data_IF_558406850639
#
_entry.id   IF_558406850639
#
_cell.length_a   1.000
_cell.length_b   1.000
_cell.length_c   1.000
_cell.angle_alpha   90.00
_cell.angle_beta   90.00
_cell.angle_gamma   90.00
#
_symmetry.space_group_name_H-M   'P 1'
#
loop_
_entity.id
_entity.type
_entity.pdbx_description
1 polymer ?
#
# COMPACT_ATOMS: atom_id res chain seq x y z
N UNK A 1 24.27 41.29 25.87
CA UNK A 1 22.63 41.12 25.97
C UNK A 1 22.49 40.42 25.78
N UNK A 2 21.80 38.85 25.79
CA UNK A 2 21.48 37.42 25.17
C UNK A 2 19.88 37.71 25.22
N UNK A 3 19.43 37.98 24.04
CA UNK A 3 17.51 37.93 24.53
C UNK A 3 17.51 36.93 24.20
N UNK A 4 17.32 36.10 25.08
CA UNK A 4 16.61 34.50 25.60
C UNK A 4 15.65 34.61 25.26
N UNK A 5 14.89 34.08 24.27
CA UNK A 5 13.23 34.61 23.97
C UNK A 5 12.69 33.37 24.61
N UNK A 6 11.85 33.67 25.99
CA UNK A 6 10.84 33.32 26.55
C UNK A 6 9.67 32.49 25.12
N UNK A 7 9.79 31.62 25.15
CA UNK A 7 8.52 30.81 24.39
C UNK A 7 7.72 29.91 25.88
N UNK A 8 6.64 30.95 25.42
CA UNK A 8 5.57 30.53 26.19
C UNK A 8 5.24 29.43 26.68
N UNK A 9 5.84 28.35 26.74
CA UNK A 9 6.38 27.05 26.71
C UNK A 9 7.27 26.48 28.12
N UNK A 10 6.60 25.92 29.48
CA UNK A 10 7.25 26.05 30.68
C UNK A 10 8.86 25.21 30.07
N UNK A 11 9.47 25.64 30.91
CA UNK A 11 10.50 24.36 30.95
C UNK A 11 11.48 24.50 29.66
N UNK A 12 11.27 25.37 28.82
CA UNK A 12 12.16 25.73 27.08
C UNK A 12 12.80 26.99 27.38
N UNK A 13 13.71 27.08 26.87
CA UNK A 13 14.42 28.59 26.64
C UNK A 13 15.00 28.65 25.42
N UNK A 14 15.03 29.78 24.46
CA UNK A 14 15.40 29.84 22.99
C UNK A 14 16.42 30.85 22.80
N UNK A 15 17.41 30.77 22.09
CA UNK A 15 18.68 31.72 22.20
C UNK A 15 18.65 31.56 20.52
N UNK A 16 18.62 32.44 19.58
CA UNK A 16 18.52 32.40 18.52
C UNK A 16 19.98 32.85 17.53
N UNK A 17 20.86 31.25 17.25
CA UNK A 17 22.12 31.77 16.73
C UNK A 17 22.10 32.55 15.72
N UNK A 18 20.69 32.48 14.66
CA UNK A 18 21.22 33.06 13.26
C UNK A 18 20.04 33.23 12.54
N UNK A 19 19.54 34.10 12.85
CA UNK A 19 18.25 34.73 12.49
C UNK A 19 17.81 33.88 10.99
N UNK A 20 16.48 33.97 11.02
CA UNK A 20 15.91 33.52 9.48
C UNK A 20 15.23 34.26 8.30
N UNK A 21 14.81 34.40 7.24
CA UNK A 21 14.60 35.03 6.66
C UNK A 21 12.70 35.21 6.22
N UNK A 22 12.35 36.58 5.80
CA UNK A 22 10.49 36.10 5.49
C UNK A 22 9.57 36.82 6.75
N UNK A 23 8.94 36.56 6.80
CA UNK A 23 7.82 36.67 7.76
C UNK A 23 7.83 34.91 8.22
N UNK A 24 7.14 35.42 9.69
CA UNK A 24 6.70 34.02 10.51
C UNK A 24 5.93 33.19 9.39
N UNK A 25 6.31 32.12 9.38
CA UNK A 25 5.41 30.94 8.11
C UNK A 25 4.06 30.88 9.34
N UNK A 26 3.30 30.52 8.59
CA UNK A 26 1.78 29.90 9.32
C UNK A 26 1.90 28.13 8.99
N UNK A 27 1.99 27.84 10.24
CA UNK A 27 1.50 26.12 10.35
C UNK A 27 0.03 25.42 10.68
N UNK A 28 -0.83 25.13 9.94
CA UNK A 28 -1.58 25.08 10.06
C UNK A 28 -1.45 23.36 10.00
N UNK A 29 -2.55 22.31 11.02
CA UNK A 29 -2.04 21.41 10.80
C UNK A 29 -2.29 20.26 9.42
N UNK A 30 -1.21 19.53 9.34
CA UNK A 30 -0.48 18.55 7.96
C UNK A 30 0.24 19.21 7.49
N UNK A 31 0.98 20.94 8.25
CA UNK A 31 2.35 21.46 7.13
C UNK A 31 3.56 20.54 7.41
N UNK A 32 4.25 20.44 6.62
CA UNK A 32 5.60 19.53 6.63
C UNK A 32 6.62 20.70 7.11
N UNK A 33 7.63 20.37 7.99
CA UNK A 33 8.38 20.64 8.67
C UNK A 33 9.63 20.27 8.17
N UNK A 34 10.89 20.81 7.37
CA UNK A 34 12.12 20.58 7.24
C UNK A 34 13.29 21.24 7.51
N UNK A 35 14.02 19.81 8.42
CA UNK A 35 15.13 20.78 9.84
C UNK A 35 16.39 19.73 9.59
N UNK A 36 16.99 20.49 10.09
CA UNK A 36 18.29 20.09 10.69
C UNK A 36 18.11 20.32 11.93
N UNK A 37 18.73 19.35 13.15
CA UNK A 37 19.33 19.41 14.59
C UNK A 37 20.63 18.86 14.95
N UNK A 38 20.77 18.82 16.24
CA UNK A 38 22.07 18.29 16.97
C UNK A 38 21.46 18.73 18.24
N UNK A 39 21.94 17.38 18.83
CA UNK A 39 21.26 17.83 20.36
C UNK A 39 22.63 17.05 21.07
N UNK A 40 22.38 17.62 22.17
CA UNK A 40 23.87 17.85 23.08
C UNK A 40 23.09 17.51 24.29
N UNK A 41 24.25 17.47 25.35
CA UNK A 41 23.63 17.30 26.86
C UNK A 41 24.06 18.15 27.63
N UNK A 42 23.45 18.80 28.41
CA UNK A 42 23.29 19.84 29.12
C UNK A 42 24.61 19.52 30.56
N UNK A 43 25.76 19.28 29.52
CA UNK A 43 27.44 19.29 30.75
C UNK A 43 28.22 20.25 30.13
N UNK A 44 29.02 20.51 31.03
CA UNK A 44 30.32 21.36 30.85
C UNK A 44 30.59 21.56 29.28
N UNK A 45 30.73 20.27 29.06
CA UNK A 45 31.49 19.61 27.68
C UNK A 45 30.54 19.88 26.28
N UNK A 46 29.23 19.90 26.34
CA UNK A 46 27.98 20.44 25.71
C UNK A 46 28.43 18.61 24.67
N UNK A 47 28.49 18.36 25.60
CA UNK A 47 28.45 16.48 24.48
C UNK A 47 27.56 16.18 24.12
N UNK A 48 27.80 15.96 22.44
CA UNK A 48 27.40 15.79 21.30
C UNK A 48 26.71 14.22 21.16
N UNK A 49 25.08 14.23 20.93
CA UNK A 49 24.68 12.97 21.05
C UNK A 49 24.08 12.42 19.49
N UNK A 50 23.23 13.21 19.16
CA UNK A 50 23.38 13.36 17.60
C UNK A 50 23.04 14.69 17.18
N UNK A 51 23.76 14.43 15.40
CA UNK A 51 23.82 15.25 14.77
C UNK A 51 23.23 15.01 13.46
N UNK A 52 22.30 15.89 12.91
CA UNK A 52 21.40 15.08 11.20
C UNK A 52 22.24 15.72 10.32
N UNK A 53 23.60 16.32 10.28
CA UNK A 53 24.51 16.51 9.23
C UNK A 53 25.23 16.02 9.41
N UNK A 54 25.89 14.78 9.77
CA UNK A 54 26.71 13.72 10.26
C UNK A 54 26.33 12.41 10.23
N UNK A 55 24.65 12.26 9.96
CA UNK A 55 24.59 10.73 9.77
C UNK A 55 25.04 10.61 8.22
N UNK A 56 25.15 9.21 8.15
CA UNK A 56 25.70 9.21 6.46
C UNK A 56 24.89 9.59 5.75
N UNK A 57 23.70 9.28 5.30
CA UNK A 57 22.68 9.66 4.38
C UNK A 57 22.71 11.86 4.61
N UNK A 58 23.03 12.29 5.59
CA UNK A 58 22.73 13.87 5.27
C UNK A 58 21.82 14.62 5.04
N UNK A 59 20.47 13.74 5.77
CA UNK A 59 19.11 14.06 5.17
C UNK A 59 18.37 14.82 6.55
N UNK A 60 17.76 16.36 5.65
CA UNK A 60 17.67 16.55 6.76
C UNK A 60 16.04 15.45 7.18
N UNK A 61 15.58 16.57 8.57
CA UNK A 61 14.51 15.68 9.31
C UNK A 61 13.78 16.02 8.68
N UNK A 62 12.37 15.34 8.84
CA UNK A 62 10.67 15.53 8.34
C UNK A 62 10.37 15.54 9.22
N UNK A 63 9.27 16.32 9.77
CA UNK A 63 7.96 16.48 10.98
C UNK A 63 6.73 16.94 10.81
N UNK A 64 5.66 16.49 10.61
CA UNK A 64 4.43 17.05 10.57
C UNK A 64 3.68 17.80 11.49
N UNK A 65 3.42 18.75 11.40
CA UNK A 65 2.10 19.57 12.28
C UNK A 65 1.11 19.26 12.80
N UNK A 66 1.03 18.75 13.65
CA UNK A 66 -0.17 18.16 14.51
C UNK A 66 -0.48 16.59 13.95
N UNK A 67 0.36 15.93 13.83
CA UNK A 67 0.54 14.18 13.64
C UNK A 67 1.56 13.71 14.68
N UNK A 68 0.84 14.37 16.25
CA UNK A 68 1.48 13.96 17.38
C UNK A 68 3.16 13.22 17.46
N UNK A 69 4.26 14.10 16.85
CA UNK A 69 5.91 13.22 16.99
C UNK A 69 5.92 13.06 18.17
N UNK A 70 6.21 11.73 18.07
CA UNK A 70 7.01 11.37 19.63
C UNK A 70 8.04 12.26 20.60
N UNK A 71 8.46 13.42 20.14
CA UNK A 71 9.05 14.17 20.42
C UNK A 71 8.02 15.48 20.73
N UNK A 72 7.34 15.49 21.58
CA UNK A 72 5.99 16.57 21.40
C UNK A 72 6.75 18.37 20.84
N UNK A 73 7.74 18.51 22.13
CA UNK A 73 8.23 19.76 22.57
C UNK A 73 9.00 20.17 20.86
N UNK A 74 9.12 19.55 19.98
CA UNK A 74 9.73 19.84 18.77
C UNK A 74 9.22 20.30 18.15
N UNK A 75 7.84 20.28 17.94
CA UNK A 75 7.04 20.73 17.11
C UNK A 75 6.88 22.49 17.81
N UNK A 76 6.83 22.41 18.83
CA UNK A 76 6.81 23.80 19.86
C UNK A 76 8.37 24.81 19.03
N UNK A 77 9.00 23.90 19.24
CA UNK A 77 10.48 24.32 19.24
C UNK A 77 10.51 24.76 17.64
N UNK A 78 10.13 24.11 16.14
CA UNK A 78 10.05 23.83 14.75
C UNK A 78 9.16 25.33 14.39
N UNK A 79 7.77 25.66 15.32
CA UNK A 79 6.82 26.24 14.62
C UNK A 79 6.87 27.53 15.54
N UNK A 80 8.23 27.79 16.17
CA UNK A 80 8.56 29.08 16.68
C UNK A 80 9.46 30.25 15.84
N UNK A 81 10.09 29.31 15.00
CA UNK A 81 11.06 29.25 13.96
C UNK A 81 10.78 30.21 12.66
N UNK A 82 11.36 30.89 11.77
CA UNK A 82 11.79 30.95 10.61
C UNK A 82 11.74 30.32 9.59
N UNK A 83 12.05 30.61 8.25
CA UNK A 83 12.86 29.93 7.66
C UNK A 83 13.98 30.25 7.36
N UNK A 84 15.39 29.12 7.50
CA UNK A 84 16.52 29.66 7.60
C UNK A 84 17.72 30.33 9.33
N UNK A 85 16.42 29.85 9.88
CA UNK A 85 16.71 30.54 10.97
C UNK A 85 17.19 29.19 11.95
N UNK A 86 18.17 29.40 12.81
CA UNK A 86 19.30 28.56 13.28
C UNK A 86 18.79 29.08 15.26
N UNK A 87 18.04 28.04 15.92
CA UNK A 87 17.96 28.68 17.06
C UNK A 87 18.84 27.26 18.36
N UNK A 88 19.39 27.44 19.12
CA UNK A 88 19.55 26.87 20.41
C UNK A 88 18.09 26.97 21.38
N UNK A 89 17.70 25.39 21.90
CA UNK A 89 16.66 25.50 22.49
C UNK A 89 17.03 24.65 23.55
N UNK A 90 17.21 25.14 24.90
CA UNK A 90 17.75 24.65 26.49
C UNK A 90 15.72 23.82 27.01
N UNK A 91 15.88 22.66 26.82
CA UNK A 91 14.60 21.56 27.71
C UNK A 91 15.50 20.98 28.66
N UNK A 92 14.28 21.36 29.49
CA UNK A 92 14.09 20.31 30.54
C UNK A 92 13.79 19.16 30.52
N UNK A 93 14.31 18.41 31.77
CA UNK A 93 13.58 16.78 31.75
C UNK A 93 12.54 16.04 31.49
N UNK A 94 11.40 17.56 32.08
CA UNK A 94 10.40 17.53 31.70
C UNK A 94 9.78 16.95 29.88
N UNK A 95 10.56 17.59 29.43
CA UNK A 95 10.12 17.62 27.93
C UNK A 95 10.95 16.34 27.04
N UNK A 96 12.19 15.78 27.87
CA UNK A 96 13.02 14.96 27.03
C UNK A 96 13.24 13.26 27.13
N UNK A 97 12.59 13.24 28.44
CA UNK A 97 12.14 11.72 28.61
C UNK A 97 12.21 10.63 27.53
N UNK A 98 11.40 11.41 26.79
CA UNK A 98 11.03 10.36 25.29
C UNK A 98 12.54 10.17 24.32
N UNK A 99 13.53 11.20 24.80
CA UNK A 99 14.53 11.53 23.26
C UNK A 99 15.21 10.53 23.08
N UNK A 100 15.39 9.40 24.38
CA UNK A 100 16.15 7.86 23.64
C UNK A 100 15.97 7.25 22.64
N UNK A 101 14.60 7.01 22.74
CA UNK A 101 13.27 6.33 22.19
C UNK A 101 13.38 6.98 20.68
N UNK A 102 13.37 8.36 21.07
CA UNK A 102 13.52 8.47 19.27
C UNK A 102 14.77 8.63 18.37
N UNK A 103 15.70 8.68 19.89
CA UNK A 103 17.55 8.88 18.75
C UNK A 103 17.59 7.22 18.45
N UNK A 104 16.94 5.94 18.97
CA UNK A 104 17.09 5.10 18.65
C UNK A 104 16.49 4.83 17.34
N UNK A 105 14.99 4.85 17.11
CA UNK A 105 14.84 5.13 15.66
C UNK A 105 15.03 5.57 14.60
N UNK A 106 15.59 7.21 14.69
CA UNK A 106 15.96 8.03 13.65
C UNK A 106 17.87 6.72 13.72
N UNK A 107 18.34 6.33 14.27
CA UNK A 107 19.87 5.61 14.24
C UNK A 107 19.16 4.88 13.46
N UNK A 108 18.08 3.58 13.66
CA UNK A 108 17.83 2.56 12.79
C UNK A 108 17.56 2.96 11.34
N UNK A 109 16.58 4.32 11.52
CA UNK A 109 16.82 4.45 9.87
C UNK A 109 17.73 5.10 9.53
N UNK A 110 18.52 5.78 9.94
CA UNK A 110 19.63 5.85 9.31
C UNK A 110 20.76 4.53 8.75
N UNK A 111 20.41 3.42 9.09
CA UNK A 111 20.99 1.71 8.93
C UNK A 111 19.87 1.21 7.72
N UNK A 112 19.07 2.04 7.45
CA UNK A 112 18.06 1.61 6.70
C UNK A 112 17.18 0.46 7.16
N UNK A 113 16.18 0.35 8.48
CA UNK A 113 16.21 -0.46 9.25
C UNK A 113 14.59 0.02 10.08
N UNK A 114 13.60 -0.76 10.23
CA UNK A 114 12.74 -0.05 10.72
C UNK A 114 12.60 0.37 11.74
N UNK A 115 12.44 1.89 11.68
CA UNK A 115 12.74 2.26 13.63
C UNK A 115 11.98 1.72 14.34
N UNK A 116 11.05 0.63 14.54
CA UNK A 116 10.33 -0.16 15.41
C UNK A 116 11.04 -1.61 15.73
N UNK A 117 12.16 -1.90 14.83
CA UNK A 117 12.91 -3.15 15.06
C UNK A 117 12.95 -3.13 16.18
N UNK A 118 12.69 -4.16 16.92
CA UNK A 118 12.93 -4.68 18.17
C UNK A 118 11.80 -4.12 19.67
N UNK A 119 11.00 -3.48 18.83
CA UNK A 119 9.64 -3.07 19.33
C UNK A 119 8.45 -4.16 19.24
N UNK A 120 8.74 -5.18 20.32
CA UNK A 120 7.56 -5.43 20.48
C UNK A 120 6.29 -5.24 21.02
N UNK A 121 5.02 -5.56 20.36
CA UNK A 121 3.67 -4.58 21.15
C UNK A 121 3.37 -5.58 22.36
N UNK A 122 3.48 -5.36 23.16
CA UNK A 122 2.80 -6.28 24.51
C UNK A 122 2.25 -5.02 25.23
N UNK A 123 0.92 -5.60 24.76
CA UNK A 123 -0.02 -5.01 25.96
C UNK A 123 0.08 -5.27 27.66
N UNK A 124 0.01 -4.47 27.98
CA UNK A 124 -0.01 -5.02 29.52
C UNK A 124 1.28 -4.12 30.53
N UNK A 125 1.40 -5.10 31.95
CA UNK A 125 2.61 -5.18 32.63
C UNK A 125 3.78 -5.18 32.02
N UNK A 126 4.12 -6.32 30.62
CA UNK A 126 5.10 -6.91 30.07
C UNK A 126 6.02 -5.49 29.72
N UNK A 127 5.68 -4.74 29.43
CA UNK A 127 6.57 -3.39 28.67
C UNK A 127 7.23 -3.05 29.90
N UNK A 128 7.58 -3.63 31.04
CA UNK A 128 9.12 -2.90 32.03
C UNK A 128 9.90 -3.44 31.68
N UNK A 129 10.05 -5.22 31.48
CA UNK A 129 11.01 -6.10 31.60
C UNK A 129 12.17 -6.50 29.97
N UNK A 130 11.58 -5.77 28.54
CA UNK A 130 12.19 -5.44 27.64
C UNK A 130 12.87 -4.38 27.21
N UNK A 131 12.92 -3.11 27.97
CA UNK A 131 13.71 -2.05 27.86
C UNK A 131 15.29 -1.66 28.56
N UNK A 132 15.50 -3.14 28.72
CA UNK A 132 16.91 -2.64 29.44
C UNK A 132 18.37 -2.21 28.43
N UNK A 133 17.82 -2.13 27.06
CA UNK A 133 19.27 -1.56 26.48
C UNK A 133 18.71 -0.96 25.11
N UNK A 134 18.77 0.02 24.93
CA UNK A 134 18.30 0.71 23.15
C UNK A 134 19.00 0.46 22.32
N UNK A 135 20.73 -0.31 22.82
CA UNK A 135 21.70 -1.13 22.09
C UNK A 135 22.68 0.16 22.06
N UNK A 136 22.97 1.59 22.74
CA UNK A 136 23.54 2.24 22.26
C UNK A 136 23.86 2.78 24.27
N UNK A 137 24.75 2.90 24.93
CA UNK A 137 25.47 3.40 26.35
C UNK A 137 25.11 4.60 26.67
N UNK A 138 24.73 5.46 25.79
CA UNK A 138 24.86 6.76 25.86
C UNK A 138 23.26 7.22 26.02
N UNK A 139 22.18 6.70 25.22
CA UNK A 139 20.91 6.80 25.44
C UNK A 139 20.37 5.78 26.34
N UNK A 140 21.41 4.84 26.78
CA UNK A 140 20.59 3.86 28.09
C UNK A 140 21.05 4.22 29.44
N UNK A 141 21.86 5.39 28.98
CA UNK A 141 22.41 6.54 30.63
C UNK A 141 21.12 7.76 30.92
N UNK A 142 20.43 8.32 29.54
CA UNK A 142 19.73 9.12 29.27
C UNK A 142 18.49 8.45 29.81
N UNK A 143 18.11 7.31 29.44
CA UNK A 143 16.67 6.55 30.01
C UNK A 143 16.53 6.27 31.31
N UNK A 144 17.94 6.05 31.66
CA UNK A 144 17.91 5.83 33.39
C UNK A 144 18.10 7.17 34.22
N UNK A 145 18.64 8.38 33.61
CA UNK A 145 19.23 9.03 34.24
C UNK A 145 18.07 10.78 33.38
N UNK A 146 16.94 10.78 33.83
CA UNK A 146 16.78 11.74 32.26
C UNK A 146 17.12 12.79 32.88
N UNK A 147 17.49 14.24 31.87
CA UNK A 147 17.81 15.08 32.45
C UNK A 147 17.67 16.10 31.05
N UNK A 148 18.02 17.36 31.49
CA UNK A 148 18.30 18.83 30.55
C UNK A 148 18.61 17.93 29.14
N UNK A 149 18.46 18.68 27.93
CA UNK A 149 18.71 18.52 26.58
C UNK A 149 19.11 19.70 26.06
N UNK A 150 19.99 19.77 25.29
CA UNK A 150 20.29 21.27 24.19
C UNK A 150 20.08 20.87 22.76
N UNK A 151 18.98 22.01 22.16
CA UNK A 151 18.92 21.37 20.58
C UNK A 151 19.11 22.54 19.80
N UNK A 152 20.00 22.11 18.84
CA UNK A 152 20.05 23.10 17.94
C UNK A 152 19.59 22.83 16.32
N UNK A 153 18.76 23.63 15.98
CA UNK A 153 18.03 23.34 15.09
C UNK A 153 17.83 24.58 13.70
N UNK A 154 17.97 23.88 13.21
CA UNK A 154 17.88 25.03 11.45
C UNK A 154 16.77 24.49 10.81
N UNK A 155 15.78 25.48 10.59
CA UNK A 155 14.36 25.20 9.83
C UNK A 155 14.78 25.62 8.21
N UNK A 156 14.45 24.70 7.58
CA UNK A 156 15.08 24.66 6.23
C UNK A 156 14.10 24.87 5.45
N UNK A 157 13.00 24.38 5.13
CA UNK A 157 11.75 24.61 4.48
C UNK A 157 10.49 24.53 5.23
N UNK A 158 9.22 25.14 4.80
CA UNK A 158 7.87 25.03 5.77
C UNK A 158 7.25 24.36 4.11
N UNK A 159 6.35 23.36 4.00
CA UNK A 159 5.78 22.62 2.91
C UNK A 159 4.20 23.27 3.25
N UNK A 160 3.96 23.45 1.92
CA UNK A 160 2.36 23.57 2.14
C UNK A 160 1.14 22.17 2.72
N UNK A 161 0.77 22.38 3.84
CA UNK A 161 -0.09 21.33 3.62
C UNK A 161 -1.14 20.54 2.50
N UNK A 162 -1.28 21.12 1.67
CA UNK A 162 -1.80 20.46 0.66
C UNK A 162 -0.82 19.76 -0.50
N UNK A 163 0.64 20.33 -0.59
CA UNK A 163 1.41 20.15 -1.50
C UNK A 163 2.03 18.54 -1.84
N UNK A 164 1.93 17.80 -0.95
CA UNK A 164 2.36 16.57 -0.47
C UNK A 164 1.53 15.95 -0.74
N UNK A 165 2.10 14.66 -1.83
CA UNK A 165 0.92 13.21 -1.92
C UNK A 165 0.79 12.43 -0.58
N UNK A 166 0.01 12.99 0.36
CA UNK A 166 -0.44 12.60 1.87
C UNK A 166 0.41 10.83 1.29
N UNK A 167 1.04 10.42 2.20
CA UNK A 167 0.90 8.87 2.17
C UNK A 167 -0.21 8.09 3.28
N UNK A 168 -0.74 7.26 2.37
CA UNK A 168 -1.74 6.53 3.61
C UNK A 168 -1.91 6.79 5.07
N UNK A 169 -0.08 6.51 5.44
CA UNK A 169 -0.13 6.23 6.70
C UNK A 169 -0.26 7.47 7.18
N UNK A 170 0.20 8.80 7.00
CA UNK A 170 -0.04 10.05 7.81
C UNK A 170 -1.46 10.60 8.18
N UNK A 171 -2.24 9.74 7.13
CA UNK A 171 -3.51 10.55 7.09
C UNK A 171 -4.35 9.67 8.52
N UNK A 172 -5.03 10.24 9.20
CA UNK A 172 -6.27 10.09 10.62
C UNK A 172 -7.24 9.43 10.06
N UNK A 173 -8.48 8.77 10.46
CA UNK A 173 -9.43 8.57 10.84
C UNK A 173 -10.22 9.10 9.98
N UNK A 174 -10.56 10.47 10.23
CA UNK A 174 -11.39 11.31 9.55
C UNK A 174 -10.74 11.61 7.70
N UNK A 175 -9.72 12.07 7.86
CA UNK A 175 -9.29 12.98 6.47
C UNK A 175 -9.28 11.38 5.37
N UNK A 176 -9.06 9.68 5.94
CA UNK A 176 -9.49 8.69 5.21
C UNK A 176 -10.57 8.73 5.18
N UNK A 177 -11.66 8.80 5.91
CA UNK A 177 -13.20 8.29 5.80
C UNK A 177 -13.38 9.68 4.60
N UNK A 178 -12.55 11.27 4.46
CA UNK A 178 -13.13 12.31 3.79
C UNK A 178 -12.55 12.11 2.38
N UNK A 179 -11.94 11.60 1.85
CA UNK A 179 -10.96 11.32 0.97
C UNK A 179 -11.72 10.36 -0.04
N UNK A 180 -11.76 9.10 0.32
CA UNK A 180 -12.39 7.90 -0.09
C UNK A 180 -13.48 8.22 -1.11
N UNK A 181 -14.74 9.23 -0.63
CA UNK A 181 -15.77 9.68 -1.86
C UNK A 181 -14.74 10.41 -2.96
N UNK A 182 -14.05 10.92 -2.70
CA UNK A 182 -13.11 11.71 -3.22
C UNK A 182 -12.58 10.71 -5.17
N UNK A 183 -12.04 9.78 -4.05
CA UNK A 183 -11.14 8.64 -4.90
C UNK A 183 -12.44 7.54 -5.83
N UNK A 184 -13.56 7.19 -5.03
CA UNK A 184 -14.51 6.80 -6.04
C UNK A 184 -15.28 7.46 -7.00
N UNK A 185 -15.40 9.08 -6.43
CA UNK A 185 -16.26 9.72 -7.75
C UNK A 185 -14.64 9.60 -8.98
N UNK A 186 -13.56 10.25 -8.88
CA UNK A 186 -12.54 10.30 -9.84
C UNK A 186 -12.80 8.99 -10.54
N UNK A 187 -12.39 7.43 -10.19
CA UNK A 187 -12.68 6.27 -10.50
C UNK A 187 -13.68 6.18 -11.54
N UNK A 188 -15.25 6.39 -10.83
CA UNK A 188 -16.33 6.34 -11.94
C UNK A 188 -15.97 7.46 -12.79
N UNK A 189 -15.17 8.52 -12.68
CA UNK A 189 -15.58 9.50 -13.91
C UNK A 189 -14.25 9.00 -14.67
N UNK A 190 -13.38 8.11 -14.75
CA UNK A 190 -12.14 7.58 -15.32
C UNK A 190 -13.01 6.17 -16.09
N UNK A 191 -13.97 5.15 -15.47
CA UNK A 191 -14.60 3.90 -16.38
C UNK A 191 -15.72 5.13 -16.97
N UNK A 192 -16.31 6.21 -17.35
CA UNK A 192 -17.25 6.67 -18.18
C UNK A 192 -16.26 7.16 -19.23
N UNK A 193 -14.71 7.44 -19.21
CA UNK A 193 -13.87 7.71 -20.01
C UNK A 193 -13.31 6.51 -20.94
N UNK A 194 -13.50 5.11 -20.55
CA UNK A 194 -12.96 3.90 -20.83
C UNK A 194 -11.56 3.63 -20.30
N UNK A 195 -10.88 4.50 -19.51
CA UNK A 195 -9.89 4.52 -18.99
C UNK A 195 -9.69 3.30 -17.66
N UNK A 196 -10.13 2.23 -17.89
CA UNK A 196 -10.30 1.11 -16.65
C UNK A 196 -9.13 0.94 -15.98
N UNK A 197 -8.08 1.05 -16.41
CA UNK A 197 -6.47 0.66 -15.43
C UNK A 197 -6.11 1.77 -14.82
N UNK A 198 -6.98 2.85 -15.08
CA UNK A 198 -6.51 4.51 -14.29
C UNK A 198 -7.42 3.98 -13.13
N UNK A 199 -8.85 3.98 -13.49
CA UNK A 199 -9.91 3.39 -12.51
C UNK A 199 -9.64 2.61 -11.89
N UNK A 200 -9.17 1.34 -11.86
CA UNK A 200 -8.58 0.36 -10.87
C UNK A 200 -8.13 0.50 -10.17
N UNK A 201 -6.85 2.08 -10.25
CA UNK A 201 -6.20 2.17 -9.20
C UNK A 201 -6.37 2.82 -8.37
N UNK A 202 -7.43 3.95 -8.31
CA UNK A 202 -8.08 4.74 -8.15
C UNK A 202 -9.40 3.86 -6.95
N UNK A 203 -9.76 2.76 -7.40
CA UNK A 203 -10.31 1.99 -6.28
C UNK A 203 -9.64 1.54 -5.47
N UNK A 204 -8.42 0.97 -5.77
CA UNK A 204 -7.11 0.53 -5.06
C UNK A 204 -7.15 1.11 -3.84
N UNK A 205 -6.32 2.29 -4.13
CA UNK A 205 -6.35 3.55 -3.46
C UNK A 205 -6.98 3.62 -2.57
N UNK A 206 -8.71 4.08 -2.53
CA UNK A 206 -9.74 4.21 -1.55
C UNK A 206 -9.84 2.80 -0.76
N UNK A 207 -9.96 1.76 -1.23
CA UNK A 207 -9.56 0.42 -0.45
C UNK A 207 -8.88 -0.09 0.42
N UNK A 208 -7.65 0.62 0.16
CA UNK A 208 -6.20 0.14 1.06
C UNK A 208 -6.65 1.31 2.40
N UNK A 209 -7.36 2.50 2.01
CA UNK A 209 -7.22 3.51 2.87
C UNK A 209 -8.07 3.05 3.70
N UNK A 210 -9.82 2.75 3.75
CA UNK A 210 -10.45 1.60 4.19
C UNK A 210 -10.20 0.43 5.09
N UNK A 211 -9.05 -0.07 4.43
CA UNK A 211 -8.47 -1.17 5.02
C UNK A 211 -7.64 -0.91 6.34
N UNK A 212 -7.01 0.07 6.50
CA UNK A 212 -5.98 0.74 7.25
C UNK A 212 -7.09 1.35 8.44
N UNK A 213 -7.90 1.94 8.04
CA UNK A 213 -9.04 2.60 8.54
C UNK A 213 -9.36 1.05 10.04
N UNK A 214 -9.94 -0.03 9.07
CA UNK A 214 -10.54 -0.85 9.39
C UNK A 214 -9.35 -1.82 10.53
N UNK A 215 -8.22 -2.58 10.04
CA UNK A 215 -7.46 -2.62 10.86
C UNK A 215 -6.74 -1.73 12.22
N UNK A 216 -7.71 -0.89 12.53
CA UNK A 216 -7.60 -0.23 14.01
C UNK A 216 -8.73 -0.11 14.70
N UNK A 217 -10.12 -0.78 14.10
CA UNK A 217 -11.10 -1.41 14.34
C UNK A 217 -11.30 -2.65 15.11
N UNK A 218 -11.90 -2.80 16.50
CA UNK A 218 -12.42 -3.74 16.63
C UNK A 218 -13.16 -5.12 15.76
N UNK A 219 -12.77 -6.02 15.03
CA UNK A 219 -13.93 -6.89 14.51
C UNK A 219 -15.17 -6.93 15.47
N UNK A 220 -16.43 -7.24 14.80
CA UNK A 220 -17.61 -7.07 14.77
C UNK A 220 -18.46 -6.21 15.70
N UNK A 221 -17.88 -5.05 15.73
CA UNK A 221 -18.20 -3.59 16.25
C UNK A 221 -19.02 -2.81 15.32
N UNK A 222 -19.97 -1.98 15.45
CA UNK A 222 -20.89 -0.85 14.53
C UNK A 222 -19.77 -0.68 13.66
N UNK A 223 -18.93 0.48 14.00
CA UNK A 223 -17.63 0.88 13.19
C UNK A 223 -16.93 -0.10 12.28
N UNK A 224 -16.38 -1.12 12.91
CA UNK A 224 -16.06 -1.97 11.65
C UNK A 224 -16.70 -2.36 10.85
N UNK A 225 -18.28 -2.71 11.24
CA UNK A 225 -19.37 -3.33 9.94
C UNK A 225 -19.29 -2.28 9.29
N UNK A 226 -19.52 -0.82 9.39
CA UNK A 226 -19.51 -0.08 9.08
C UNK A 226 -18.77 0.58 7.45
N UNK A 227 -17.42 0.29 8.50
CA UNK A 227 -16.34 0.78 6.84
C UNK A 227 -16.13 -0.67 6.07
N UNK A 228 -16.81 -1.62 6.91
CA UNK A 228 -16.61 -2.95 5.41
C UNK A 228 -17.64 -2.91 4.80
N UNK A 229 -18.64 -2.52 5.08
CA UNK A 229 -20.08 -2.35 4.22
C UNK A 229 -19.38 -1.24 3.04
N UNK A 230 -18.45 -0.01 3.05
CA UNK A 230 -17.88 0.79 2.37
C UNK A 230 -16.84 0.33 1.49
N UNK A 231 -16.22 -0.71 2.14
CA UNK A 231 -15.46 -1.69 0.82
C UNK A 231 -16.03 -2.32 -0.38
N UNK A 232 -16.81 -2.93 -0.02
CA UNK A 232 -17.82 -4.01 -0.88
C UNK A 232 -18.50 -3.04 -2.35
N UNK A 233 -19.09 -1.97 -2.51
CA UNK A 233 -19.16 -1.04 -3.27
C UNK A 233 -17.49 -0.42 -4.08
N UNK A 234 -16.36 -0.15 -3.88
CA UNK A 234 -15.15 -0.38 -4.22
C UNK A 234 -14.67 -1.14 -5.20
N UNK A 235 -14.86 -2.43 -4.37
CA UNK A 235 -14.16 -3.82 -4.45
C UNK A 235 -14.91 -4.48 -5.98
N UNK A 236 -15.97 -4.01 -5.32
CA UNK A 236 -17.26 -4.63 -7.22
C UNK A 236 -16.85 -3.65 -8.18
N UNK A 237 -16.85 -2.06 -8.29
CA UNK A 237 -16.06 -1.55 -9.26
C UNK A 237 -14.72 -1.85 -9.52
N UNK A 238 -13.83 -1.66 -8.55
CA UNK A 238 -12.39 -2.99 -9.33
C UNK A 238 -12.63 -3.92 -9.82
N UNK A 239 -13.63 -4.85 -9.86
CA UNK A 239 -13.89 -5.66 -10.74
C UNK A 239 -14.31 -5.81 -11.29
N UNK A 240 -15.16 -4.43 -11.51
CA UNK A 240 -15.29 -3.59 -13.26
C UNK A 240 -14.74 -3.81 -14.26
N UNK A 241 -13.54 -2.92 -13.46
CA UNK A 241 -12.37 -2.50 -14.51
C UNK A 241 -11.86 -3.69 -15.28
N UNK A 242 -11.39 -4.48 -13.92
CA UNK A 242 -10.88 -6.32 -14.00
C UNK A 242 -11.11 -7.14 -15.33
N UNK A 243 -12.89 -7.16 -15.34
CA UNK A 243 -13.91 -7.80 -16.19
C UNK A 243 -13.77 -7.06 -17.66
N UNK A 244 -13.03 -5.67 -17.66
CA UNK A 244 -13.13 -5.15 -19.01
C UNK A 244 -11.71 -5.27 -19.77
N UNK A 245 -10.79 -5.08 -18.91
CA UNK A 245 -9.39 -5.87 -18.73
C UNK A 245 -9.00 -7.46 -19.23
N UNK A 246 -10.00 -7.85 -19.42
CA UNK A 246 -9.60 -9.68 -19.51
C UNK A 246 -8.97 -9.99 -18.44
N UNK A 247 -8.92 -9.25 -17.41
CA UNK A 247 -8.47 -10.05 -16.00
C UNK A 247 -8.91 -10.47 -14.96
N UNK A 248 -9.44 -11.83 -15.65
CA UNK A 248 -10.16 -12.85 -14.71
C UNK A 248 -10.31 -13.15 -13.82
N UNK A 249 -8.70 -13.51 -13.42
CA UNK A 249 -8.54 -14.77 -12.30
C UNK A 249 -8.59 -13.07 -10.38
N UNK A 250 -8.29 -12.09 -10.90
CA UNK A 250 -8.28 -10.94 -9.92
C UNK A 250 -9.90 -10.72 -9.84
N UNK A 251 -10.58 -11.24 -10.38
CA UNK A 251 -12.30 -11.28 -10.44
C UNK A 251 -12.38 -12.00 -9.47
N UNK A 252 -11.86 -13.06 -9.67
CA UNK A 252 -12.62 -14.64 -9.12
C UNK A 252 -12.07 -14.53 -7.74
N UNK A 253 -10.58 -14.09 -7.35
CA UNK A 253 -10.19 -13.99 -5.79
C UNK A 253 -10.97 -12.90 -5.13
N UNK A 254 -11.21 -11.88 -6.11
CA UNK A 254 -11.95 -10.29 -4.90
C UNK A 254 -13.57 -11.16 -4.48
N UNK A 255 -14.09 -11.17 -5.37
CA UNK A 255 -15.36 -11.83 -5.71
C UNK A 255 -15.75 -13.11 -4.92
N UNK A 256 -15.11 -13.87 -4.38
CA UNK A 256 -15.06 -14.73 -3.52
C UNK A 256 -14.54 -14.31 -2.27
N UNK A 257 -13.63 -13.65 -2.41
CA UNK A 257 -13.69 -13.17 -0.81
C UNK A 257 -15.03 -12.09 -0.27
N UNK A 258 -15.19 -11.58 -1.20
CA UNK A 258 -16.72 -11.03 -0.68
C UNK A 258 -17.82 -11.64 -0.73
N UNK A 259 -18.12 -12.91 -1.30
CA UNK A 259 -19.17 -13.77 -1.21
C UNK A 259 -18.97 -14.54 0.35
N UNK A 260 -17.35 -14.97 0.57
CA UNK A 260 -17.40 -15.35 1.84
C UNK A 260 -17.87 -14.63 3.19
N UNK A 261 -17.85 -13.27 2.92
CA UNK A 261 -18.47 -12.26 3.99
C UNK A 261 -19.38 -12.11 3.80
N UNK A 262 -19.84 -11.43 2.53
CA UNK A 262 -21.33 -11.34 2.50
C UNK A 262 -22.20 -12.30 1.12
N UNK A 263 -23.07 -13.23 2.25
CA UNK A 263 -23.78 -13.77 0.88
C UNK A 263 -24.58 -13.49 0.15
N UNK A 264 -24.95 -12.58 0.50
CA UNK A 264 -26.55 -11.62 0.04
C UNK A 264 -25.91 -10.77 -1.47
N UNK A 265 -24.60 -10.72 -1.65
CA UNK A 265 -24.04 -9.71 -2.71
C UNK A 265 -24.29 -10.34 -4.01
N UNK A 266 -25.44 -10.29 -4.33
CA UNK A 266 -26.09 -10.29 -5.56
C UNK A 266 -24.82 -9.67 -7.07
N UNK A 267 -24.32 -8.46 -6.47
CA UNK A 267 -23.41 -8.37 -7.76
C UNK A 267 -21.87 -9.26 -7.57
N UNK A 268 -21.38 -8.96 -6.67
CA UNK A 268 -20.49 -10.30 -6.55
C UNK A 268 -20.71 -11.40 -7.59
N UNK A 269 -21.67 -12.40 -6.80
CA UNK A 269 -21.95 -13.59 -8.15
C UNK A 269 -22.08 -13.21 -9.57
N UNK A 270 -22.40 -11.88 -9.41
CA UNK A 270 -23.21 -11.58 -11.26
C UNK A 270 -21.62 -11.58 -11.75
N UNK A 271 -20.41 -11.15 -11.31
CA UNK A 271 -19.29 -10.49 -11.98
C UNK A 271 -18.57 -12.07 -11.78
N UNK A 272 -18.36 -12.27 -10.73
CA UNK A 272 -17.71 -13.60 -10.62
C UNK A 272 -18.47 -14.95 -11.66
N UNK A 273 -19.69 -15.25 -12.13
CA UNK A 273 -19.80 -15.97 -13.14
C UNK A 273 -19.56 -15.27 -14.47
N UNK A 274 -19.93 -13.91 -14.52
CA UNK A 274 -18.95 -13.55 -15.88
C UNK A 274 -17.56 -13.84 -16.12
N UNK A 275 -16.88 -13.95 -14.77
CA UNK A 275 -15.29 -14.47 -15.00
C UNK A 275 -15.37 -15.87 -14.91
N UNK A 276 -15.93 -16.73 -14.55
CA UNK A 276 -15.66 -17.96 -14.84
C UNK A 276 -16.54 -18.51 -16.19
N UNK A 277 -17.23 -17.97 -16.48
CA UNK A 277 -17.99 -18.17 -18.15
C UNK A 277 -16.78 -17.61 -19.05
N UNK A 278 -15.99 -16.53 -18.77
CA UNK A 278 -14.97 -16.36 -19.72
C UNK A 278 -13.50 -17.24 -19.39
N UNK A 279 -13.47 -17.59 -18.62
CA UNK A 279 -12.31 -18.82 -18.34
C UNK A 279 -12.81 -20.03 -18.34
N UNK A 280 -14.13 -20.58 -18.84
CA UNK A 280 -14.56 -21.82 -19.28
C UNK A 280 -14.57 -22.64 -18.34
N UNK A 281 -14.92 -21.90 -16.82
CA UNK A 281 -15.68 -22.98 -16.10
C UNK A 281 -17.14 -22.80 -16.04
N UNK A 282 -17.70 -23.43 -16.44
CA UNK A 282 -19.11 -24.17 -16.80
C UNK A 282 -19.50 -24.12 -15.89
N UNK A 283 -19.36 -24.87 -15.02
CA UNK A 283 -20.42 -25.48 -13.61
C UNK A 283 -20.58 -24.56 -12.56
N UNK A 284 -19.50 -23.52 -12.46
CA UNK A 284 -19.06 -22.50 -11.39
C UNK A 284 -19.90 -21.75 -11.82
N UNK A 285 -19.68 -21.22 -13.31
CA UNK A 285 -20.39 -20.19 -13.93
C UNK A 285 -22.13 -20.19 -13.86
N UNK A 286 -22.25 -21.63 -13.83
CA UNK A 286 -24.17 -21.83 -14.03
C UNK A 286 -24.56 -21.59 -12.59
N UNK A 287 -23.75 -22.39 -11.64
CA UNK A 287 -24.06 -22.10 -9.53
C UNK A 287 -24.42 -20.42 -10.09
N UNK A 288 -23.34 -19.79 -10.23
CA UNK A 288 -23.37 -18.56 -9.79
C UNK A 288 -24.40 -17.48 -10.11
N UNK A 289 -24.46 -17.74 -11.42
CA UNK A 289 -25.61 -17.12 -12.40
C UNK A 289 -27.35 -17.53 -11.60
N UNK A 290 -27.41 -19.18 -11.42
CA UNK A 290 -28.91 -19.58 -10.35
C UNK A 290 -28.55 -18.85 -9.51
N UNK A 291 -27.68 -18.23 -8.55
CA UNK A 291 -27.79 -17.89 -7.62
C UNK A 291 -28.03 -16.24 -7.36
N UNK A 292 -27.85 -15.76 -8.76
CA UNK A 292 -28.00 -14.55 -8.67
C UNK A 292 -29.74 -14.24 -9.28
N UNK A 293 -30.14 -15.17 -9.69
CA UNK A 293 -31.28 -15.64 -10.12
C UNK A 293 -32.46 -15.86 -8.75
N UNK A 294 -31.72 -16.17 -7.93
CA UNK A 294 -32.20 -16.75 -6.71
C UNK A 294 -32.31 -15.62 -5.73
N UNK A 295 -31.31 -14.51 -5.51
CA UNK A 295 -30.94 -13.67 -4.84
C UNK A 295 -32.01 -12.72 -5.32
N UNK A 296 -32.23 -12.20 -6.62
CA UNK A 296 -32.98 -11.44 -7.08
C UNK A 296 -33.58 -11.90 -8.27
N UNK A 297 -34.67 -12.53 -8.24
CA UNK A 297 -36.14 -12.81 -9.05
C UNK A 297 -35.99 -11.56 -10.12
N UNK A 298 -35.92 -10.34 -10.20
CA UNK A 298 -36.04 -9.71 -11.20
C UNK A 298 -34.77 -9.74 -12.39
N UNK A 299 -33.80 -10.27 -11.83
CA UNK A 299 -32.56 -10.70 -12.90
C UNK A 299 -32.47 -11.34 -13.54
N UNK A 300 -33.91 -12.62 -13.08
CA UNK A 300 -33.88 -14.08 -13.79
C UNK A 300 -33.97 -13.88 -15.57
N UNK A 301 -34.34 -13.17 -15.88
CA UNK A 301 -34.36 -13.24 -17.49
C UNK A 301 -33.04 -12.55 -18.08
N UNK A 302 -32.23 -11.55 -16.93
CA UNK A 302 -30.89 -11.62 -17.56
C UNK A 302 -30.09 -12.72 -16.95
N UNK A 303 -30.15 -13.46 -16.03
CA UNK A 303 -29.31 -14.88 -16.41
C UNK A 303 -29.81 -15.59 -17.13
N UNK A 304 -30.96 -16.03 -17.65
CA UNK A 304 -31.00 -16.96 -19.10
C UNK A 304 -30.44 -16.17 -20.18
N UNK A 305 -30.62 -15.28 -20.15
CA UNK A 305 -29.47 -14.27 -21.36
C UNK A 305 -28.42 -14.53 -21.10
N UNK A 306 -28.09 -14.47 -20.49
CA UNK A 306 -26.02 -15.30 -19.75
C UNK A 306 -26.43 -16.30 -20.02
N UNK A 307 -26.56 -17.21 -19.28
CA UNK A 307 -26.84 -18.94 -19.89
C UNK A 307 -26.92 -19.24 -21.00
N UNK A 308 -27.58 -18.50 -21.52
CA UNK A 308 -28.39 -18.98 -23.25
C UNK A 308 -26.54 -18.64 -24.58
N UNK A 309 -25.95 -17.84 -23.16
CA UNK A 309 -24.32 -16.99 -24.28
C UNK A 309 -23.91 -18.17 -23.95
N UNK A 310 -23.28 -18.35 -23.16
CA UNK A 310 -22.63 -19.62 -22.23
C UNK A 310 -22.87 -20.66 -22.89
N UNK A 311 -23.84 -21.26 -23.31
CA UNK A 311 -24.04 -22.77 -23.72
C UNK A 311 -23.52 -22.41 -25.18
N UNK A 312 -23.68 -21.15 -25.97
CA UNK A 312 -23.29 -21.18 -27.49
C UNK A 312 -21.91 -21.13 -27.65
N UNK A 313 -21.14 -19.86 -27.03
CA UNK A 313 -19.48 -20.21 -26.91
C UNK A 313 -19.28 -21.31 -26.54
N UNK A 314 -19.84 -22.72 -25.35
CA UNK A 314 -19.24 -23.87 -25.29
C UNK A 314 -19.05 -24.41 -26.61
N UNK A 315 -20.52 -24.53 -27.62
CA UNK A 315 -21.07 -25.32 -28.44
C UNK A 315 -19.92 -24.78 -29.61
N UNK A 316 -19.65 -23.63 -29.91
CA UNK A 316 -18.75 -23.25 -30.90
C UNK A 316 -17.08 -23.96 -30.56
N UNK A 317 -16.67 -23.71 -28.87
CA UNK A 317 -15.36 -24.15 -28.57
C UNK A 317 -15.84 -26.03 -28.98
N UNK A 318 -16.52 -26.93 -29.07
CA UNK A 318 -16.79 -27.75 -29.04
C UNK A 318 -16.61 -28.01 -30.53
N UNK A 319 -17.13 -27.47 -31.14
CA UNK A 319 -16.75 -27.37 -32.52
C UNK A 319 -15.60 -27.25 -33.29
N UNK A 320 -14.80 -26.44 -32.96
CA UNK A 320 -13.75 -25.75 -33.19
C UNK A 320 -12.40 -26.73 -32.51
N UNK A 321 -12.73 -27.34 -31.14
CA UNK A 321 -11.78 -28.13 -30.99
C UNK A 321 -12.06 -30.35 -31.59
N UNK A 322 -12.98 -30.15 -32.56
CA UNK A 322 -13.76 -31.53 -33.47
C UNK A 322 -13.04 -31.41 -34.00
N UNK A 323 -13.31 -30.07 -34.78
CA UNK A 323 -12.53 -29.69 -35.85
C UNK A 323 -11.09 -29.93 -36.01
N UNK A 324 -10.60 -29.50 -35.06
CA UNK A 324 -8.87 -29.28 -35.03
C UNK A 324 -8.27 -30.36 -34.76
N UNK A 325 -9.51 -31.92 -34.14
CA UNK A 325 -8.92 -33.03 -33.45
C UNK A 325 -8.87 -33.96 -34.92
N UNK A 326 -10.04 -33.31 -35.89
CA UNK A 326 -9.94 -34.45 -37.41
C UNK A 326 -8.82 -34.17 -38.11
N UNK A 327 -8.77 -32.45 -38.17
CA UNK A 327 -7.48 -32.39 -39.06
C UNK A 327 -6.40 -32.60 -38.52
N UNK A 328 -6.07 -32.76 -37.74
CA UNK A 328 -4.95 -33.58 -36.81
C UNK A 328 -4.40 -35.21 -37.63
N UNK A 329 -5.58 -35.66 -37.16
CA UNK A 329 -5.93 -37.11 -37.58
C UNK A 329 -5.85 -37.39 -39.53
N UNK A 330 -6.67 -36.50 -39.91
CA UNK A 330 -6.20 -36.12 -41.42
C UNK A 330 -4.73 -36.01 -41.82
N UNK A 331 -3.58 -35.22 -40.64
CA UNK A 331 -2.70 -35.00 -41.12
C UNK A 331 -1.23 -36.47 -40.91
N UNK A 332 -1.87 -36.95 -39.67
CA UNK A 332 -1.10 -38.15 -39.42
C UNK A 332 -1.31 -39.19 -40.32
N UNK A 333 -2.68 -39.47 -40.76
CA UNK A 333 -2.84 -40.32 -41.96
C UNK A 333 -2.00 -40.05 -43.00
N UNK A 334 -2.07 -38.45 -43.99
CA UNK A 334 -1.48 -38.37 -45.09
C UNK A 334 0.73 -38.28 -44.94
N UNK A 335 0.77 -38.24 -43.49
CA UNK A 335 2.20 -37.98 -43.12
C UNK A 335 3.01 -40.03 -43.08
N UNK A 336 1.58 -40.70 -42.81
CA UNK A 336 1.85 -41.93 -42.61
C UNK A 336 2.15 -42.86 -43.80
N UNK A 337 1.26 -42.00 -44.72
CA UNK A 337 1.34 -42.50 -46.39
C UNK A 337 2.42 -42.06 -47.14
N UNK A 338 3.27 -41.11 -46.73
CA UNK A 338 4.14 -40.49 -47.29
C UNK A 338 5.54 -41.28 -46.64
N UNK A 339 5.61 -41.50 -45.59
CA UNK A 339 6.37 -42.53 -44.90
C UNK A 339 6.51 -43.77 -45.72
N UNK A 340 5.14 -44.33 -46.33
CA UNK A 340 5.25 -46.16 -46.71
C UNK A 340 5.49 -45.90 -47.88
N UNK A 341 5.21 -44.44 -48.97
CA UNK A 341 5.75 -44.61 -50.10
C UNK A 341 7.31 -44.05 -50.09
N UNK A 342 7.74 -43.09 -49.32
CA UNK A 342 9.70 -43.25 -49.45
C UNK A 342 10.10 -44.65 -48.95
N UNK A 343 9.29 -45.50 -48.25
CA UNK A 343 10.14 -46.52 -47.41
C UNK A 343 10.33 -47.49 -48.68
N UNK A 344 8.97 -47.69 -49.45
CA UNK A 344 8.28 -48.52 -50.52
C UNK A 344 9.98 -48.07 -51.98
N UNK A 345 9.81 -46.35 -52.35
CA UNK A 345 10.70 -45.96 -52.87
C UNK A 345 12.30 -46.41 -52.73
N UNK A 346 12.81 -46.36 -51.65
CA UNK A 346 14.22 -46.79 -50.62
C UNK A 346 14.28 -48.41 -51.22
N UNK A 347 13.36 -49.23 -51.11
CA UNK A 347 13.17 -50.48 -51.62
C UNK A 347 12.97 -50.77 -52.78
N UNK A 348 12.49 -50.51 -53.62
CA UNK A 348 12.48 -50.29 -54.92
C UNK A 348 14.23 -49.90 -55.76
N UNK A 349 15.19 -49.04 -54.86
CA UNK A 349 16.32 -48.69 -55.06
C UNK A 349 17.25 -49.91 -54.76
N UNK A 350 16.60 -50.02 -53.88
CA UNK A 350 17.80 -51.11 -53.35
C UNK A 350 17.62 -52.59 -53.74
N UNK A 351 17.02 -52.93 -54.86
CA UNK A 351 16.39 -54.32 -55.64
C UNK A 351 17.08 -53.61 -56.66
N UNK A 352 16.77 -52.74 -57.31
CA UNK A 352 17.70 -52.50 -58.81
C UNK A 352 18.71 -52.15 -58.84
N UNK A 353 19.44 -51.77 -57.32
CA UNK A 353 21.56 -51.73 -57.52
C UNK A 353 21.35 -53.06 -57.42
N UNK A 354 20.92 -54.05 -56.39
CA UNK A 354 21.70 -55.41 -56.43
C UNK A 354 21.55 -56.31 -57.96
N UNK A 355 20.31 -56.15 -58.71
CA UNK A 355 20.38 -56.45 -60.31
C UNK A 355 21.49 -55.95 -61.04
N UNK A 356 21.66 -54.84 -61.06
CA UNK A 356 23.41 -54.41 -61.53
C UNK A 356 24.48 -54.93 -61.24
N UNK A 357 24.64 -56.03 -59.83
CA UNK A 357 25.76 -56.37 -59.20
C UNK A 357 25.89 -58.13 -59.82
N UNK A 358 25.32 -58.71 -60.77
CA UNK A 358 25.31 -60.10 -61.95
C UNK A 358 25.54 -59.49 -62.80
N UNK A 359 26.86 -59.58 -63.23
CA UNK A 359 26.78 -60.02 -64.86
C UNK A 359 28.82 -60.36 -65.03
#
# INVERSE_FOLDING_TARGET
MEETYLLNYPGVKKKILAGGKGPMPHFPPGTKLVFHFQTLLDNFERTVIDDSRKAKAKVPMEIFVGKMFKMEVWETLLTSMRIGEVSEFWCDAVHTGLYPIVSKGMRLIAQGKDPLEGQRHTCGMGNMFHYNTTGWPELDELMRTPQALIFIMELIQVGDPFSYKRESWIMDKDEKMKEVPSLHLQGNALVRQGHFREAAKKYQEAVVLLRIVLSKEMPGDEDYIAVDRLITPLVLNYCQCMLELEEYYEVLEHTSDLIHKHKDCVKAYYKRAKAHAAVWNEKEAKRDFNMVAHLDITLAPLVHKELRFLADRLKEKYWEEKEKYWNCLEQEEKEGKKEEEEKEDEEGKKEKDGERGVL
#
